data_IF_002688609492
#
_entry.id   IF_002688609492
#
_cell.length_a   1.000
_cell.length_b   1.000
_cell.length_c   1.000
_cell.angle_alpha   90.00
_cell.angle_beta   90.00
_cell.angle_gamma   90.00
#
_symmetry.space_group_name_H-M   'P 1'
#
loop_
_entity.id
_entity.type
_entity.pdbx_description
1 polymer ?
#
# COMPACT_ATOMS: atom_id res chain seq x y z
N UNK A 1 -30.64 -16.69 37.68
CA UNK A 1 -29.54 -17.40 37.22
C UNK A 1 -30.38 -16.79 35.24
N UNK A 2 -31.34 -17.23 35.07
CA UNK A 2 -31.77 -16.94 33.34
C UNK A 2 -31.13 -15.71 32.69
N UNK A 3 -31.89 -15.10 33.27
CA UNK A 3 -31.38 -13.57 33.06
C UNK A 3 -29.85 -13.17 33.35
N UNK A 4 -29.31 -13.49 33.91
CA UNK A 4 -27.88 -13.58 34.04
C UNK A 4 -26.87 -14.01 32.88
N UNK A 5 -27.35 -15.36 32.78
CA UNK A 5 -26.95 -16.13 31.37
C UNK A 5 -27.32 -15.40 29.92
N UNK A 6 -28.75 -14.76 29.96
CA UNK A 6 -29.15 -14.26 28.63
C UNK A 6 -28.19 -12.46 28.64
N UNK A 7 -27.82 -11.77 29.67
CA UNK A 7 -26.69 -11.07 29.51
C UNK A 7 -25.21 -11.45 29.12
N UNK A 8 -24.80 -12.34 29.85
CA UNK A 8 -23.62 -12.80 29.13
C UNK A 8 -23.73 -13.34 27.51
N UNK A 9 -24.59 -14.15 27.22
CA UNK A 9 -24.61 -14.34 25.54
C UNK A 9 -24.64 -12.65 24.92
N UNK A 10 -25.66 -11.75 25.07
CA UNK A 10 -25.49 -10.82 24.62
C UNK A 10 -24.56 -9.72 24.50
N UNK A 11 -23.49 -10.17 25.79
CA UNK A 11 -22.50 -9.03 25.66
C UNK A 11 -21.05 -9.96 24.62
N UNK A 12 -21.41 -11.19 25.29
CA UNK A 12 -20.21 -11.87 24.06
C UNK A 12 -21.00 -12.04 22.28
N UNK A 13 -22.16 -11.77 22.11
CA UNK A 13 -22.24 -11.89 20.37
C UNK A 13 -22.08 -10.46 20.07
N UNK A 14 -21.91 -9.56 21.07
CA UNK A 14 -21.92 -8.27 21.05
C UNK A 14 -20.07 -7.61 20.51
N UNK A 15 -19.62 -8.65 21.44
CA UNK A 15 -18.04 -8.80 21.14
C UNK A 15 -17.68 -9.06 20.04
N UNK A 16 -18.42 -10.31 19.82
CA UNK A 16 -18.11 -11.21 18.66
C UNK A 16 -18.58 -10.34 17.15
N UNK A 17 -19.66 -9.42 17.47
CA UNK A 17 -19.72 -9.13 16.08
C UNK A 17 -19.06 -7.98 16.00
N UNK A 18 -18.23 -6.88 16.90
CA UNK A 18 -17.32 -5.95 16.46
C UNK A 18 -16.02 -6.36 16.57
N UNK A 19 -15.32 -7.58 16.84
CA UNK A 19 -14.35 -8.45 16.16
C UNK A 19 -14.50 -8.73 14.42
N UNK A 20 -15.33 -9.42 13.97
CA UNK A 20 -16.02 -9.81 12.89
C UNK A 20 -15.76 -8.56 11.83
N UNK A 21 -16.18 -7.35 12.67
CA UNK A 21 -16.25 -5.96 11.32
C UNK A 21 -14.68 -5.69 11.33
N UNK A 22 -13.91 -6.06 12.42
CA UNK A 22 -12.61 -5.10 12.57
C UNK A 22 -11.92 -6.06 11.57
N UNK A 23 -11.95 -7.00 11.44
CA UNK A 23 -10.77 -8.11 10.56
C UNK A 23 -11.04 -7.80 8.69
N UNK A 24 -12.03 -7.07 8.32
CA UNK A 24 -12.53 -6.98 6.76
C UNK A 24 -11.26 -5.84 6.64
N UNK A 25 -9.84 -5.59 6.93
CA UNK A 25 -9.12 -5.19 5.95
C UNK A 25 -9.07 -5.84 4.34
N UNK A 26 -10.52 -5.24 3.84
CA UNK A 26 -9.92 -5.83 2.84
C UNK A 26 -8.35 -5.88 1.93
N UNK A 27 -7.55 -7.58 1.28
CA UNK A 27 -6.02 -7.25 1.28
C UNK A 27 -5.76 -6.61 -0.02
N UNK A 28 -5.51 -5.86 0.19
CA UNK A 28 -4.83 -4.02 -0.15
C UNK A 28 -4.00 -4.56 -1.12
N UNK A 29 -4.53 -4.69 -2.79
CA UNK A 29 -3.54 -4.72 -3.73
C UNK A 29 -2.25 -3.94 -3.14
N UNK A 30 -0.99 -4.76 -3.90
CA UNK A 30 0.45 -4.38 -3.12
C UNK A 30 0.42 -3.08 -3.85
N UNK A 31 1.55 -2.52 -2.82
CA UNK A 31 2.10 -0.86 -3.43
C UNK A 31 3.17 -1.04 -4.63
N UNK A 32 2.74 -1.06 -5.53
CA UNK A 32 3.40 -0.90 -6.75
C UNK A 32 4.79 -0.33 -7.08
N UNK A 33 5.85 -0.37 -6.44
CA UNK A 33 6.89 0.51 -6.63
C UNK A 33 7.94 0.60 -7.91
N UNK A 34 7.68 1.89 -8.32
CA UNK A 34 9.03 1.15 -9.44
C UNK A 34 10.29 1.02 -9.33
N UNK A 35 11.34 0.26 -10.29
CA UNK A 35 12.69 0.01 -9.81
C UNK A 35 12.86 0.74 -11.34
N UNK A 36 14.09 1.72 -11.57
CA UNK A 36 14.95 2.46 -12.48
C UNK A 36 16.08 1.82 -12.47
N UNK A 37 17.07 2.60 -13.20
CA UNK A 37 18.42 1.75 -13.38
C UNK A 37 19.22 2.44 -12.96
N UNK A 38 19.02 3.58 -12.05
CA UNK A 38 19.92 4.12 -11.40
C UNK A 38 20.08 3.68 -9.93
N UNK A 39 21.42 3.88 -9.63
CA UNK A 39 21.69 2.68 -7.95
C UNK A 39 20.98 3.45 -7.03
N UNK A 40 21.07 4.53 -7.15
CA UNK A 40 20.27 5.83 -6.20
C UNK A 40 18.45 4.92 -6.08
N UNK A 41 18.14 5.29 -7.09
CA UNK A 41 16.71 4.83 -7.78
C UNK A 41 16.36 3.58 -6.93
N UNK A 42 17.48 2.38 -7.30
CA UNK A 42 16.90 1.76 -6.68
C UNK A 42 16.87 1.31 -5.57
N UNK A 43 17.90 1.62 -4.59
CA UNK A 43 18.11 1.72 -3.26
C UNK A 43 16.71 2.41 -2.88
N UNK A 44 16.14 3.70 -3.13
CA UNK A 44 15.17 4.49 -2.94
C UNK A 44 14.11 3.68 -2.95
N UNK A 45 14.03 2.27 -4.18
CA UNK A 45 12.67 1.95 -4.44
C UNK A 45 12.68 0.74 -2.88
N UNK A 46 13.78 0.36 -1.90
CA UNK A 46 14.16 -0.62 -1.36
C UNK A 46 13.86 -0.49 -0.40
N UNK A 47 14.37 1.14 0.27
CA UNK A 47 13.88 2.08 1.25
C UNK A 47 12.66 2.02 1.68
N UNK A 48 11.22 2.64 0.26
CA UNK A 48 10.58 2.94 0.30
C UNK A 48 9.70 1.73 0.60
N UNK A 49 10.11 0.24 -0.10
CA UNK A 49 9.45 -0.63 -0.10
C UNK A 49 9.25 -1.45 1.91
N UNK A 50 10.77 -0.80 2.59
CA UNK A 50 10.77 -1.35 3.81
C UNK A 50 9.91 -0.27 4.84
N UNK A 51 9.83 1.04 4.49
CA UNK A 51 8.62 1.92 5.20
C UNK A 51 7.17 1.68 5.29
N UNK A 52 6.78 0.92 4.01
CA UNK A 52 5.09 0.33 3.52
C UNK A 52 5.25 -1.14 4.26
N UNK A 53 6.22 -1.98 4.30
CA UNK A 53 5.96 -3.06 4.72
C UNK A 53 5.83 -2.98 6.70
N UNK A 54 6.72 -1.92 6.72
CA UNK A 54 6.97 -2.01 8.53
C UNK A 54 5.34 -1.25 9.21
N UNK A 55 4.69 -0.68 7.84
CA UNK A 55 3.27 0.00 7.91
C UNK A 55 2.21 -1.18 7.78
N UNK A 56 2.75 -2.27 7.99
CA UNK A 56 1.44 -3.40 7.06
C UNK A 56 1.02 -3.75 5.76
N UNK A 57 1.66 -3.02 4.91
CA UNK A 57 1.25 -2.72 3.47
C UNK A 57 2.06 -4.31 2.65
N UNK A 58 1.84 -4.50 1.58
CA UNK A 58 2.46 -5.51 0.80
C UNK A 58 2.84 -4.28 -0.08
N UNK A 59 4.00 -4.97 -0.46
CA UNK A 59 4.60 -4.08 -1.89
C UNK A 59 5.23 -5.18 -3.06
N UNK A 60 5.02 -4.50 -4.08
CA UNK A 60 5.64 -5.02 -5.45
C UNK A 60 6.73 -4.12 -6.45
N UNK A 61 7.58 -4.75 -6.59
CA UNK A 61 8.70 -3.96 -7.48
C UNK A 61 8.63 -4.48 -8.80
N UNK A 62 8.38 -3.29 -9.58
CA UNK A 62 7.97 -3.29 -11.02
C UNK A 62 8.86 -2.73 -11.70
N UNK A 63 9.74 -3.33 -12.84
CA UNK A 63 10.86 -2.61 -13.76
C UNK A 63 10.42 -1.25 -14.22
N UNK A 64 10.66 -0.23 -14.74
CA UNK A 64 9.93 1.13 -15.17
C UNK A 64 10.96 1.79 -15.87
N UNK A 65 10.69 2.70 -16.67
CA UNK A 65 11.38 3.71 -17.41
C UNK A 65 11.32 4.71 -16.91
N UNK A 66 12.15 5.72 -17.23
CA UNK A 66 12.18 7.20 -16.38
C UNK A 66 11.18 8.33 -17.49
N UNK A 67 10.85 7.37 -18.68
CA UNK A 67 9.41 8.56 -19.56
C UNK A 67 8.34 8.04 -19.58
N UNK A 68 7.79 6.37 -18.97
CA UNK A 68 6.94 6.00 -19.12
C UNK A 68 5.98 6.10 -17.57
N UNK A 69 7.16 6.30 -16.92
CA UNK A 69 6.39 6.47 -14.68
C UNK A 69 5.34 6.78 -15.04
N UNK A 70 5.28 8.48 -15.09
CA UNK A 70 4.52 9.21 -14.98
C UNK A 70 2.87 8.75 -15.55
N UNK A 71 2.93 8.27 -16.91
CA UNK A 71 1.82 7.53 -17.40
C UNK A 71 1.38 6.10 -16.72
N UNK A 72 2.38 5.18 -16.08
CA UNK A 72 1.63 4.53 -15.67
C UNK A 72 1.23 4.92 -14.09
N UNK A 73 1.80 5.89 -13.32
CA UNK A 73 1.15 6.15 -12.26
C UNK A 73 -0.18 7.07 -12.59
N UNK A 74 -0.48 7.40 -13.61
CA UNK A 74 -1.68 8.05 -13.82
C UNK A 74 -2.72 7.37 -14.52
N UNK A 75 -2.14 5.86 -15.00
CA UNK A 75 -3.43 5.22 -14.92
C UNK A 75 -3.57 3.87 -13.91
N UNK A 76 -2.85 4.20 -12.78
CA UNK A 76 -2.45 3.37 -11.42
C UNK A 76 -1.95 1.59 -11.76
N UNK A 77 -0.82 1.50 -12.85
CA UNK A 77 -0.06 0.62 -13.31
C UNK A 77 1.33 0.31 -11.81
N UNK A 78 1.64 1.81 -11.15
CA UNK A 78 2.68 2.39 -10.61
C UNK A 78 1.97 3.11 -9.61
N UNK A 79 2.09 3.36 -8.19
CA UNK A 79 1.40 3.88 -6.90
C UNK A 79 2.55 5.50 -6.80
N UNK A 80 4.11 5.29 -7.08
CA UNK A 80 4.96 6.35 -6.98
C UNK A 80 6.30 6.54 -7.85
N UNK A 81 6.30 7.93 -7.99
CA UNK A 81 7.05 8.05 -8.76
C UNK A 81 8.43 9.17 -8.13
N UNK A 82 9.23 8.17 -7.00
CA UNK A 82 10.39 8.76 -6.71
C UNK A 82 11.78 8.86 -7.47
N UNK A 83 12.39 9.69 -6.77
CA UNK A 83 13.63 10.47 -7.35
C UNK A 83 13.52 11.03 -8.90
N UNK A 84 12.55 12.05 -8.76
CA UNK A 84 12.15 12.79 -9.75
C UNK A 84 13.30 14.09 -10.05
N UNK A 85 14.19 13.68 -10.99
CA UNK A 85 15.15 14.82 -11.40
C UNK A 85 14.28 16.26 -11.91
N UNK A 86 14.06 17.02 -11.44
CA UNK A 86 13.16 17.82 -12.03
C UNK A 86 13.95 18.73 -13.28
N UNK A 87 15.03 18.92 -13.44
CA UNK A 87 15.75 19.19 -14.65
C UNK A 87 15.49 18.65 -16.10
N UNK A 88 15.63 16.97 -15.98
CA UNK A 88 15.40 16.04 -16.57
C UNK A 88 13.90 15.01 -16.96
N UNK A 89 13.38 15.59 -15.95
CA UNK A 89 12.35 14.50 -15.68
C UNK A 89 10.75 15.87 -15.12
N UNK A 90 10.74 17.23 -15.12
CA UNK A 90 9.55 18.12 -15.13
C UNK A 90 8.69 17.81 -15.88
N UNK A 91 8.58 17.71 -17.43
CA UNK A 91 7.81 17.29 -18.00
C UNK A 91 7.54 16.11 -18.27
N UNK A 92 6.18 16.00 -17.24
CA UNK A 92 5.99 14.27 -17.10
C UNK A 92 4.71 13.52 -18.10
N UNK A 93 4.25 15.03 -18.92
CA UNK A 93 3.32 14.16 -20.52
C UNK A 93 3.99 15.05 -21.63
N UNK A 94 3.93 14.32 -22.58
CA UNK A 94 3.70 14.85 -23.80
C UNK A 94 2.06 14.99 -24.36
#
# INVERSE_FOLDING_TARGET
>A
MLKTLTKIIAVTATTFAFLALSTVAKAADPIRIPVLNWSSQIVMANVLGQVFEEQGYTVEYVPAESASRYEAVRIGDLHIAHETWESTMAIPFY
#
